data_IF_596723093857
#
_entry.id   IF_596723093857
#
_cell.length_a   1.000
_cell.length_b   1.000
_cell.length_c   1.000
_cell.angle_alpha   90.00
_cell.angle_beta   90.00
_cell.angle_gamma   90.00
#
_symmetry.space_group_name_H-M   'P 1'
#
loop_
_entity.id
_entity.type
_entity.pdbx_description
1 polymer ?
#
# COMPACT_ATOMS: atom_id res chain seq x y z
N UNK A 1 -13.75 -15.68 -6.25
CA UNK A 1 -11.97 -15.76 -5.88
C UNK A 1 -11.97 -14.53 -6.71
N UNK A 2 -12.13 -13.32 -6.84
CA UNK A 2 -11.66 -12.04 -7.70
C UNK A 2 -10.94 -11.05 -7.22
N UNK A 3 -9.20 -10.86 -7.35
CA UNK A 3 -8.29 -10.90 -6.82
C UNK A 3 -7.11 -9.77 -8.01
N UNK A 4 -7.89 -8.82 -8.90
CA UNK A 4 -7.43 -8.30 -9.61
C UNK A 4 -7.04 -7.32 -9.55
N UNK A 5 -5.83 -6.99 -9.79
CA UNK A 5 -4.72 -6.17 -8.98
C UNK A 5 -5.53 -4.89 -10.63
N UNK A 6 -6.14 -4.16 -9.64
CA UNK A 6 -6.49 -2.59 -10.76
C UNK A 6 -5.57 -1.81 -10.47
N UNK A 7 -4.65 -1.26 -11.82
CA UNK A 7 -3.58 -0.36 -11.56
C UNK A 7 -4.64 1.27 -12.66
N UNK A 8 -4.99 2.17 -12.06
CA UNK A 8 -6.01 2.86 -12.44
C UNK A 8 -5.58 4.58 -12.62
N UNK A 9 -4.26 4.42 -11.89
CA UNK A 9 -3.82 5.75 -11.84
C UNK A 9 -2.48 5.84 -12.60
N UNK A 10 -1.86 7.30 -13.31
CA UNK A 10 -0.65 7.59 -14.25
C UNK A 10 -0.05 8.04 -12.85
N UNK A 11 1.04 7.86 -12.65
CA UNK A 11 1.64 8.33 -11.70
C UNK A 11 3.44 8.97 -11.88
N UNK A 12 2.82 10.58 -12.44
CA UNK A 12 3.94 10.84 -12.76
C UNK A 12 5.14 10.99 -11.74
N UNK A 13 5.73 10.47 -11.03
CA UNK A 13 6.67 10.36 -9.97
C UNK A 13 7.84 9.64 -10.21
N UNK A 14 8.90 10.55 -10.16
CA UNK A 14 10.20 9.50 -10.64
C UNK A 14 10.87 9.25 -9.12
N UNK A 15 11.68 7.90 -9.37
CA UNK A 15 11.49 6.88 -8.39
C UNK A 15 13.35 6.49 -8.51
N UNK A 16 13.94 6.83 -6.72
CA UNK A 16 14.95 6.15 -6.62
C UNK A 16 14.98 4.93 -6.71
N UNK A 17 15.89 3.86 -7.64
CA UNK A 17 15.87 2.62 -7.75
C UNK A 17 16.84 1.95 -6.52
N UNK A 18 15.74 1.00 -5.72
CA UNK A 18 16.61 0.88 -4.47
C UNK A 18 15.86 0.95 -3.00
N UNK A 19 15.18 1.89 -3.52
CA UNK A 19 14.77 3.20 -2.14
C UNK A 19 13.09 2.27 -1.84
N UNK A 20 13.14 2.10 -0.39
CA UNK A 20 11.99 2.14 0.43
C UNK A 20 10.97 3.85 0.17
N UNK A 21 9.95 3.24 -0.25
CA UNK A 21 8.71 5.20 -0.31
C UNK A 21 7.36 4.84 0.60
N UNK A 22 7.72 5.63 1.91
CA UNK A 22 6.73 5.03 2.41
C UNK A 22 5.76 5.83 2.39
N UNK A 23 4.40 5.25 2.23
CA UNK A 23 3.48 5.78 2.15
C UNK A 23 2.23 5.90 3.44
N UNK A 24 1.66 7.28 3.82
CA UNK A 24 0.58 7.45 4.86
C UNK A 24 -0.42 7.72 4.24
N UNK A 25 -1.53 6.76 4.73
CA UNK A 25 -3.01 6.77 4.37
C UNK A 25 -3.78 7.23 5.62
N UNK A 26 -4.21 8.28 5.12
CA UNK A 26 -4.93 9.06 6.41
C UNK A 26 -6.46 8.83 6.06
N UNK A 27 -7.25 8.13 7.13
CA UNK A 27 -8.81 7.49 7.21
C UNK A 27 -9.15 7.93 8.43
N UNK A 28 -10.38 9.06 8.07
CA UNK A 28 -10.64 9.64 9.20
C UNK A 28 -12.43 9.27 9.00
N UNK A 29 -12.74 9.02 10.08
CA UNK A 29 -14.35 7.53 9.99
C UNK A 29 -14.52 8.58 11.49
N UNK A 30 -16.15 9.14 11.29
CA UNK A 30 -17.01 9.44 12.03
C UNK A 30 -18.09 8.53 12.63
N UNK A 31 -18.73 7.79 13.89
CA UNK A 31 -19.80 6.67 14.01
C UNK A 31 -20.14 6.70 15.07
N UNK A 32 -21.85 6.95 15.29
CA UNK A 32 -22.53 7.37 16.38
C UNK A 32 -21.93 6.10 17.40
N UNK A 33 -21.64 5.93 18.46
CA UNK A 33 -21.27 5.34 19.82
C UNK A 33 -22.65 5.24 20.70
N UNK A 34 -23.41 4.21 21.21
CA UNK A 34 -24.16 4.24 21.91
C UNK A 34 -23.71 3.81 23.30
N UNK A 35 -23.60 4.19 24.17
CA UNK A 35 -23.41 3.74 25.72
C UNK A 35 -24.21 3.58 26.53
N UNK A 36 -25.21 2.63 26.74
CA UNK A 36 -26.03 2.60 27.78
C UNK A 36 -25.84 2.41 29.23
N UNK A 37 -26.51 2.63 30.46
CA UNK A 37 -25.87 2.74 31.45
C UNK A 37 -25.23 1.70 32.07
N UNK A 38 -24.34 1.63 32.93
CA UNK A 38 -23.68 0.92 33.65
C UNK A 38 -22.81 -0.51 32.63
N UNK A 39 -22.56 0.46 31.49
CA UNK A 39 -21.57 -0.41 30.37
C UNK A 39 -20.70 0.33 30.39
N UNK A 40 -19.31 -0.52 29.44
CA UNK A 40 -18.20 -0.29 28.95
C UNK A 40 -18.41 -0.77 27.26
N UNK A 41 -18.74 0.27 26.42
CA UNK A 41 -18.50 0.32 24.96
C UNK A 41 -16.79 0.35 24.14
N UNK A 42 -16.25 -0.55 23.79
CA UNK A 42 -15.45 -0.84 22.72
C UNK A 42 -15.30 -0.87 21.40
N UNK A 43 -14.78 0.42 20.76
CA UNK A 43 -14.61 0.50 19.63
C UNK A 43 -13.33 0.35 18.97
N UNK A 44 -13.17 -0.56 17.86
CA UNK A 44 -12.20 -1.04 16.99
C UNK A 44 -12.28 -0.82 15.77
N UNK A 45 -10.80 -0.56 15.37
CA UNK A 45 -10.57 -0.15 14.19
C UNK A 45 -9.99 -1.03 13.18
N UNK A 46 -10.21 -1.88 12.49
CA UNK A 46 -9.51 -3.14 12.05
C UNK A 46 -9.57 -2.68 10.24
N UNK A 47 -8.37 -3.06 10.04
CA UNK A 47 -8.12 -2.96 8.65
C UNK A 47 -7.21 -3.94 7.87
N UNK A 48 -7.17 -4.17 6.66
CA UNK A 48 -6.43 -5.91 5.85
C UNK A 48 -4.96 -4.95 5.68
N UNK A 49 -3.82 -5.69 5.66
CA UNK A 49 -2.79 -5.69 5.25
C UNK A 49 -2.64 -6.18 4.08
N UNK A 50 -2.39 -5.85 3.09
CA UNK A 50 -1.93 -6.40 1.62
C UNK A 50 -0.40 -6.14 0.96
N UNK A 51 -0.02 -7.40 0.66
CA UNK A 51 1.38 -7.06 0.24
C UNK A 51 1.03 -7.41 -1.28
N UNK A 52 1.69 -6.56 -2.14
CA UNK A 52 1.75 -7.62 -3.88
C UNK A 52 3.39 -7.34 -4.21
N UNK A 53 3.72 -8.67 -5.54
CA UNK A 53 4.87 -8.35 -5.72
C UNK A 53 4.63 -8.43 -7.12
N UNK A 54 4.98 -7.53 -7.80
CA UNK A 54 4.63 -7.16 -9.54
C UNK A 54 5.97 -6.71 -10.63
N UNK A 55 5.97 -7.95 -11.11
CA UNK A 55 7.43 -8.07 -11.85
C UNK A 55 6.67 -7.42 -13.15
N UNK A 56 8.25 -6.43 -13.49
CA UNK A 56 8.21 -5.47 -14.47
C UNK A 56 9.63 -5.99 -15.45
N UNK A 57 9.73 -5.21 -16.36
CA UNK A 57 11.04 -4.99 -17.55
C UNK A 57 10.99 -3.54 -17.21
N UNK A 58 12.62 -3.78 -17.63
CA UNK A 58 13.23 -1.74 -17.97
C UNK A 58 13.90 -2.04 -18.76
N UNK A 59 14.16 -1.01 -19.29
CA UNK A 59 15.72 -0.33 -19.85
C UNK A 59 16.51 0.66 -18.93
N UNK A 60 17.95 0.02 -19.09
CA UNK A 60 19.28 0.17 -17.94
C UNK A 60 19.68 1.06 -19.11
N UNK A 61 20.15 2.24 -18.95
CA UNK A 61 21.50 2.69 -20.16
C UNK A 61 22.97 3.31 -19.13
N UNK A 62 23.33 2.49 -19.20
CA UNK A 62 24.88 3.11 -18.80
C UNK A 62 25.94 3.54 -19.16
N UNK A 63 26.67 4.44 -19.12
CA UNK A 63 27.57 5.51 -19.73
C UNK A 63 29.17 4.64 -18.78
N UNK A 64 29.66 4.13 -19.81
CA UNK A 64 30.59 3.89 -19.78
C UNK A 64 31.88 4.62 -19.68
N UNK A 65 33.20 4.34 -19.04
CA UNK A 65 34.04 4.88 -18.82
C UNK A 65 34.83 5.88 -19.77
N UNK A 66 34.50 5.37 -21.06
CA UNK A 66 35.23 5.87 -22.86
C UNK A 66 34.23 6.92 -22.93
N UNK A 67 33.29 7.22 -22.21
CA UNK A 67 31.91 8.12 -22.40
C UNK A 67 30.62 7.21 -23.24
N UNK A 68 31.04 6.01 -23.89
CA UNK A 68 29.75 5.58 -24.38
C UNK A 68 28.81 4.86 -23.38
N UNK A 69 27.63 4.77 -24.31
CA UNK A 69 26.27 4.55 -23.91
C UNK A 69 26.00 3.03 -24.32
N UNK A 70 25.82 2.19 -23.12
CA UNK A 70 25.68 1.15 -23.26
C UNK A 70 23.81 1.03 -22.87
N UNK A 71 23.20 0.79 -23.71
CA UNK A 71 21.62 0.10 -23.47
C UNK A 71 21.17 -1.02 -23.25
N UNK A 72 20.59 -2.32 -22.49
CA UNK A 72 20.25 -3.34 -22.01
C UNK A 72 18.83 -2.89 -21.39
N UNK A 73 17.95 -4.00 -22.10
CA UNK A 73 16.70 -4.27 -21.75
C UNK A 73 16.92 -5.38 -20.36
N UNK A 74 16.10 -5.40 -19.56
CA UNK A 74 16.02 -6.10 -18.54
C UNK A 74 15.09 -6.94 -18.02
N UNK A 75 14.67 -8.21 -17.35
CA UNK A 75 13.39 -8.50 -16.93
C UNK A 75 13.46 -8.91 -15.92
N UNK A 76 14.37 -8.88 -14.91
CA UNK A 76 14.11 -9.19 -13.53
C UNK A 76 13.93 -8.20 -12.37
N UNK A 77 13.27 -7.31 -12.99
CA UNK A 77 12.55 -5.86 -11.98
C UNK A 77 11.35 -6.71 -10.80
N UNK A 78 11.63 -5.93 -9.72
CA UNK A 78 10.09 -6.77 -9.12
C UNK A 78 9.85 -5.44 -7.97
N UNK A 79 8.47 -4.64 -8.12
CA UNK A 79 7.99 -4.24 -7.02
C UNK A 79 7.08 -4.88 -6.14
N UNK A 80 8.09 -4.39 -5.07
CA UNK A 80 7.11 -4.85 -3.60
C UNK A 80 6.50 -3.76 -3.31
N UNK A 81 5.28 -3.85 -3.08
CA UNK A 81 4.06 -2.84 -2.69
C UNK A 81 3.29 -3.37 -1.52
N UNK A 82 3.35 -2.38 -0.13
CA UNK A 82 2.00 -3.32 0.65
C UNK A 82 1.20 -1.83 0.77
N UNK A 83 -0.22 -2.30 1.23
CA UNK A 83 -1.65 -1.58 1.07
C UNK A 83 -2.34 -1.80 2.31
N UNK A 84 -2.69 -1.05 2.62
CA UNK A 84 -4.00 -1.16 4.01
C UNK A 84 -5.32 -0.70 3.32
N UNK A 85 -6.01 -1.82 3.46
CA UNK A 85 -7.40 -1.68 2.42
C UNK A 85 -8.50 -2.49 3.24
N UNK A 86 -10.47 -2.33 2.87
CA UNK A 86 -10.73 -3.31 4.02
C UNK A 86 -11.13 -2.23 5.42
N UNK A 87 -11.18 -0.84 5.63
CA UNK A 87 -11.25 -0.61 7.16
C UNK A 87 -12.59 -1.05 7.09
N UNK A 88 -12.80 -1.59 8.10
CA UNK A 88 -13.94 -1.95 8.87
C UNK A 88 -14.13 -1.58 10.57
N UNK A 89 -15.23 -1.24 10.95
CA UNK A 89 -15.25 -1.15 12.59
C UNK A 89 -16.04 -1.89 13.37
N UNK A 90 -15.76 -2.17 14.37
CA UNK A 90 -16.34 -3.16 14.92
C UNK A 90 -16.86 -2.70 16.63
N UNK A 91 -18.18 -2.99 17.13
CA UNK A 91 -18.26 -2.30 18.74
C UNK A 91 -18.89 -3.42 19.48
N UNK A 92 -18.38 -3.33 20.92
CA UNK A 92 -18.62 -4.42 21.68
C UNK A 92 -18.98 -3.71 23.16
N UNK A 93 -19.82 -3.88 23.53
CA UNK A 93 -20.36 -3.69 24.97
C UNK A 93 -20.49 -4.50 26.23
N UNK A 94 -19.87 -4.34 26.94
CA UNK A 94 -19.10 -5.42 28.41
C UNK A 94 -20.26 -4.69 29.25
N UNK A 95 -20.76 -5.19 30.26
CA UNK A 95 -21.58 -4.92 31.82
C UNK A 95 -20.79 -4.68 32.46
N UNK A 96 -20.70 -3.81 33.57
CA UNK A 96 -19.86 -3.19 34.46
C UNK A 96 -20.24 -3.64 35.80
#
# INVERSE_FOLDING_TARGET
MDSSIEGNEKWEKEYEWGTTIDGSLQLTKTIPVSVPPMTKTTVSLLATLGSCNVPFSYTQQDTLTDGNLDVSVKHDGVYSGVNCFKFRTETSEEKL
#
